data_IF_179805260843
#
_entry.id   IF_179805260843
#
_cell.length_a   1.000
_cell.length_b   1.000
_cell.length_c   1.000
_cell.angle_alpha   90.00
_cell.angle_beta   90.00
_cell.angle_gamma   90.00
#
_symmetry.space_group_name_H-M   'P 1'
#
loop_
_entity.id
_entity.type
_entity.pdbx_description
1 polymer ?
#
# COMPACT_ATOMS: atom_id res chain seq x y z
N UNK A 1 2.17 0.98 -10.80
CA UNK A 1 1.01 0.32 -10.83
C UNK A 1 0.91 -0.80 -9.41
N UNK A 2 0.14 -0.10 -8.00
CA UNK A 2 0.10 -0.81 -7.17
C UNK A 2 1.73 -0.67 -6.67
N UNK A 3 2.10 -2.41 -6.43
CA UNK A 3 3.30 -2.42 -5.67
C UNK A 3 4.71 -3.48 -7.65
N UNK A 4 4.03 -2.99 -8.34
CA UNK A 4 4.62 -3.47 -9.79
C UNK A 4 5.59 -2.17 -10.09
N UNK A 5 6.70 -2.68 -10.35
CA UNK A 5 7.68 -1.42 -11.25
C UNK A 5 7.11 -1.28 -12.45
N UNK A 6 6.88 -2.60 -13.29
CA UNK A 6 6.06 -2.49 -14.63
C UNK A 6 4.70 -2.55 -14.58
N UNK A 7 4.35 -1.94 -15.93
CA UNK A 7 2.18 -2.04 -16.03
C UNK A 7 2.46 -3.81 -16.64
N UNK A 8 1.67 -4.65 -16.14
CA UNK A 8 1.45 -6.11 -16.07
C UNK A 8 0.33 -5.86 -17.38
N UNK A 9 0.32 -6.50 -18.23
CA UNK A 9 -1.05 -6.65 -19.52
C UNK A 9 -2.00 -7.08 -18.73
N UNK A 10 -3.30 -6.53 -18.89
CA UNK A 10 -4.93 -6.77 -18.10
C UNK A 10 -5.46 -6.47 -18.91
N UNK A 11 -6.48 -7.41 -18.33
CA UNK A 11 -7.89 -7.95 -19.18
C UNK A 11 -8.97 -6.57 -18.87
N UNK A 12 -9.81 -6.47 -19.31
CA UNK A 12 -11.24 -5.92 -19.46
C UNK A 12 -11.68 -6.29 -17.69
N UNK A 13 -11.44 -7.24 -17.30
CA UNK A 13 -12.05 -7.70 -15.74
C UNK A 13 -10.84 -7.52 -14.90
N UNK A 14 -9.37 -7.38 -15.03
CA UNK A 14 -8.38 -7.40 -14.74
C UNK A 14 -8.02 -5.98 -14.30
N UNK A 15 -8.87 -5.03 -15.05
CA UNK A 15 -8.66 -3.55 -15.00
C UNK A 15 -9.90 -3.04 -13.85
N UNK A 16 -11.06 -3.90 -14.14
CA UNK A 16 -12.13 -3.45 -12.89
C UNK A 16 -11.75 -4.04 -11.67
N UNK A 17 -10.88 -5.39 -11.78
CA UNK A 17 -10.43 -5.51 -10.08
C UNK A 17 -9.51 -4.59 -9.47
N UNK A 18 -8.80 -4.03 -10.42
CA UNK A 18 -7.75 -3.16 -9.84
C UNK A 18 -8.65 -1.93 -9.67
N UNK A 19 -9.47 -1.09 -10.57
CA UNK A 19 -9.93 -0.10 -10.05
C UNK A 19 -10.24 -0.19 -8.61
N UNK A 20 -11.32 -1.33 -8.45
CA UNK A 20 -11.96 -1.63 -6.71
C UNK A 20 -10.78 -1.64 -6.18
N UNK A 21 -9.86 -2.39 -6.25
CA UNK A 21 -8.57 -3.11 -5.16
C UNK A 21 -7.98 -1.26 -5.00
N UNK A 22 -7.80 -0.48 -6.05
CA UNK A 22 -7.32 0.77 -5.78
C UNK A 22 -7.75 1.72 -4.67
N UNK A 23 -9.37 1.47 -5.41
CA UNK A 23 -10.39 2.64 -4.68
C UNK A 23 -10.53 1.93 -3.05
N UNK A 24 -10.42 0.90 -3.05
CA UNK A 24 -10.84 0.20 -1.67
C UNK A 24 -9.67 -0.41 -0.91
N UNK A 25 -8.31 -0.34 -1.30
CA UNK A 25 -7.00 -0.67 -1.09
C UNK A 25 -6.80 -1.07 0.25
N UNK A 26 -7.37 -0.26 1.29
CA UNK A 26 -7.28 -0.76 3.04
C UNK A 26 -8.63 -1.44 3.45
N UNK A 27 -9.30 -1.73 2.78
CA UNK A 27 -10.62 -2.31 2.98
C UNK A 27 -10.16 -4.13 2.73
N UNK A 28 -9.31 -4.11 1.14
CA UNK A 28 -9.12 -5.39 0.62
C UNK A 28 -8.07 -5.88 1.93
N UNK A 29 -7.57 -5.44 2.17
CA UNK A 29 -6.21 -5.65 3.00
C UNK A 29 -6.28 -6.47 4.45
N UNK A 30 -8.00 -6.71 5.13
CA UNK A 30 -8.90 -7.09 5.31
C UNK A 30 -9.60 -8.23 5.21
N UNK A 31 -10.17 -8.62 3.60
CA UNK A 31 -11.00 -9.01 3.40
C UNK A 31 -10.06 -11.04 3.04
N UNK A 32 -11.32 -11.58 3.10
CA UNK A 32 -11.00 -13.24 2.59
C UNK A 32 -11.20 -12.95 0.80
N UNK A 33 -10.52 -13.66 -0.13
CA UNK A 33 -10.77 -13.88 -1.27
C UNK A 33 -12.39 -14.18 -1.65
N UNK A 34 -12.70 -14.71 -0.56
CA UNK A 34 -14.58 -15.08 -1.30
C UNK A 34 -15.10 -13.43 -0.78
N UNK A 35 -15.07 -12.43 -0.14
CA UNK A 35 -15.51 -11.60 -0.01
C UNK A 35 -15.21 -10.09 -0.70
N UNK A 36 -13.65 -10.49 -1.48
CA UNK A 36 -13.54 -9.44 -2.36
C UNK A 36 -14.38 -10.40 -3.66
N UNK A 37 -14.68 -11.39 -3.98
CA UNK A 37 -15.23 -12.06 -5.19
C UNK A 37 -16.35 -11.41 -5.28
N UNK A 38 -16.96 -11.58 -3.50
CA UNK A 38 -18.83 -11.08 -3.83
C UNK A 38 -18.68 -9.15 -4.35
N UNK A 39 -17.54 -8.43 -3.60
CA UNK A 39 -17.89 -6.87 -3.72
C UNK A 39 -17.43 -6.56 -5.10
N UNK A 40 -17.16 -7.41 -5.59
CA UNK A 40 -16.48 -7.25 -7.21
C UNK A 40 -17.60 -8.15 -8.34
N UNK A 41 -18.48 -8.91 -7.72
CA UNK A 41 -19.17 -9.88 -8.60
C UNK A 41 -18.62 -10.29 -9.54
N UNK A 42 -16.92 -11.38 -8.92
CA UNK A 42 -16.05 -11.69 -9.98
C UNK A 42 -15.98 -13.24 -9.19
N UNK A 43 -15.27 -14.04 -9.64
CA UNK A 43 -14.90 -15.21 -9.35
C UNK A 43 -13.69 -15.33 -8.46
N UNK A 44 -13.79 -16.22 -7.20
CA UNK A 44 -12.42 -16.62 -6.34
C UNK A 44 -11.19 -16.71 -7.39
N UNK A 45 -11.62 -17.95 -8.85
CA UNK A 45 -10.41 -18.12 -9.91
C UNK A 45 -10.14 -16.98 -10.49
N UNK A 46 -10.76 -15.67 -10.48
CA UNK A 46 -10.75 -14.95 -10.96
C UNK A 46 -9.79 -13.92 -10.75
N UNK A 47 -9.85 -13.85 -9.66
CA UNK A 47 -9.36 -13.09 -8.19
C UNK A 47 -7.60 -14.02 -8.31
N UNK A 48 -7.89 -14.60 -8.15
CA UNK A 48 -6.59 -15.62 -8.11
C UNK A 48 -5.69 -15.22 -9.34
N UNK A 49 -6.33 -15.56 -11.06
CA UNK A 49 -5.42 -15.21 -12.02
C UNK A 49 -5.18 -13.40 -11.99
N UNK A 50 -5.51 -12.81 -11.64
CA UNK A 50 -5.37 -11.44 -11.34
C UNK A 50 -4.05 -11.53 -10.11
N UNK A 51 -4.43 -12.05 -9.35
CA UNK A 51 -2.86 -11.83 -8.21
C UNK A 51 -2.05 -12.26 -8.69
N UNK A 52 -1.94 -13.69 -9.60
CA UNK A 52 -0.47 -13.70 -10.77
C UNK A 52 -0.02 -13.10 -12.08
N UNK A 53 -0.84 -12.16 -12.41
CA UNK A 53 -0.60 -10.82 -12.97
C UNK A 53 0.12 -9.64 -12.23
N UNK A 54 0.20 -9.76 -10.58
CA UNK A 54 0.78 -8.99 -10.08
C UNK A 54 1.98 -10.01 -9.28
N UNK A 55 2.58 -10.91 -10.06
CA UNK A 55 3.75 -11.65 -9.79
C UNK A 55 3.72 -11.87 -7.82
N UNK A 56 2.01 -12.92 -7.59
CA UNK A 56 1.58 -13.57 -6.54
C UNK A 56 1.51 -14.55 -6.69
N UNK A 57 1.67 -15.61 -5.58
CA UNK A 57 1.23 -16.88 -5.79
C UNK A 57 -0.01 -17.58 -5.39
N UNK A 58 -0.80 -16.53 -4.79
CA UNK A 58 -2.23 -16.21 -4.57
C UNK A 58 -2.74 -14.83 -3.99
N UNK A 59 -3.59 -14.50 -3.35
CA UNK A 59 -4.62 -14.01 -2.84
C UNK A 59 -3.95 -13.47 -1.44
N UNK A 60 -2.78 -14.41 -0.75
CA UNK A 60 -3.13 -13.81 0.98
C UNK A 60 -1.34 -13.34 0.70
N UNK A 61 -0.66 -13.79 -0.44
CA UNK A 61 0.54 -12.81 -0.66
C UNK A 61 0.31 -11.82 -1.64
N UNK A 62 -0.51 -11.07 -2.43
CA UNK A 62 -1.43 -10.53 -3.06
C UNK A 62 -1.72 -9.66 -1.81
N UNK A 63 -2.13 -9.43 -0.77
CA UNK A 63 -3.18 -9.29 -0.07
C UNK A 63 -2.07 -8.58 1.25
N UNK A 64 -0.71 -9.35 1.24
CA UNK A 64 0.43 -8.93 2.27
C UNK A 64 1.54 -7.69 1.61
N UNK A 65 1.18 -8.00 0.14
CA UNK A 65 2.28 -6.76 -0.30
C UNK A 65 1.51 -5.45 -0.83
N UNK A 66 0.55 -5.53 -0.88
CA UNK A 66 -0.66 -4.69 -0.87
C UNK A 66 -0.55 -3.66 0.63
N UNK A 67 -0.56 -4.58 1.58
CA UNK A 67 -0.54 -4.02 2.95
C UNK A 67 0.58 -3.17 3.00
N UNK A 68 2.31 -3.78 2.76
CA UNK A 68 3.08 -3.01 2.81
C UNK A 68 3.53 -2.00 1.76
N UNK A 69 3.07 -1.62 0.78
CA UNK A 69 2.78 -1.30 -0.05
C UNK A 69 1.93 0.29 0.34
N UNK A 70 0.98 0.02 1.13
CA UNK A 70 -0.08 0.96 1.59
C UNK A 70 1.06 1.77 3.31
N UNK A 71 1.78 1.16 3.71
CA UNK A 71 2.42 1.22 4.72
C UNK A 71 3.64 2.40 4.65
N UNK A 72 4.10 1.88 3.26
CA UNK A 72 5.12 2.71 2.36
C UNK A 72 4.83 4.27 1.80
N UNK A 73 3.53 4.30 1.33
CA UNK A 73 3.23 5.53 0.84
C UNK A 73 2.18 6.27 2.21
N UNK A 74 1.78 5.60 3.11
CA UNK A 74 1.99 6.39 4.41
C UNK A 74 3.32 7.07 5.19
N UNK A 75 4.37 6.37 5.06
CA UNK A 75 5.24 7.10 5.18
C UNK A 75 5.57 7.81 4.91
N UNK A 76 5.47 7.69 3.46
CA UNK A 76 6.08 8.91 2.59
C UNK A 76 4.91 10.52 2.65
N UNK A 77 4.30 10.25 2.70
CA UNK A 77 3.04 11.66 3.00
C UNK A 77 3.28 11.76 4.44
N UNK A 78 3.50 11.07 5.31
CA UNK A 78 3.37 11.28 6.68
C UNK A 78 5.48 12.39 6.70
N UNK A 79 6.32 12.15 5.88
CA UNK A 79 7.32 12.61 5.95
C UNK A 79 7.49 13.37 5.29
N UNK A 80 6.93 13.79 3.86
CA UNK A 80 6.60 15.10 3.18
C UNK A 80 5.77 16.38 4.13
N UNK A 81 5.02 15.56 4.98
CA UNK A 81 4.40 17.26 6.09
C UNK A 81 5.33 17.36 6.82
N UNK A 82 6.19 16.93 7.02
CA UNK A 82 7.00 17.48 7.94
C UNK A 82 8.26 18.42 7.68
N UNK A 83 8.52 18.50 6.70
CA UNK A 83 9.36 19.60 6.12
C UNK A 83 9.13 21.30 6.43
N UNK A 84 7.93 21.36 6.33
CA UNK A 84 7.54 22.84 6.23
C UNK A 84 7.60 23.57 7.99
N UNK A 85 7.72 22.65 8.82
CA UNK A 85 7.61 23.75 9.88
C UNK A 85 8.78 22.72 11.49
N UNK A 86 9.30 21.34 10.91
CA UNK A 86 9.81 20.79 12.25
C UNK A 86 11.25 20.96 11.73
N UNK A 87 11.95 20.86 10.68
CA UNK A 87 13.22 20.24 10.22
C UNK A 87 14.28 21.31 11.02
N UNK A 88 13.71 22.61 11.35
CA UNK A 88 14.44 23.50 12.70
C UNK A 88 14.75 23.01 13.90
N UNK A 89 13.53 22.61 14.27
CA UNK A 89 13.61 22.28 15.86
C UNK A 89 14.30 20.90 16.48
N UNK A 90 14.47 19.72 15.40
CA UNK A 90 15.10 18.75 16.05
C UNK A 90 16.79 19.09 16.05
N UNK A 91 17.45 20.16 15.13
CA UNK A 91 18.79 20.64 15.11
C UNK A 91 18.80 21.33 16.12
N UNK A 92 17.95 21.96 16.63
CA UNK A 92 18.72 22.75 18.03
C UNK A 92 18.38 22.37 19.36
N UNK A 93 17.41 21.04 19.01
CA UNK A 93 17.13 20.32 20.59
C UNK A 93 18.19 19.84 20.58
N UNK A 94 18.97 18.94 19.98
CA UNK A 94 20.02 18.01 20.11
C UNK A 94 21.28 18.46 20.17
N UNK A 95 21.42 19.77 19.93
CA UNK A 95 23.05 20.52 20.26
C UNK A 95 22.89 21.32 21.70
N UNK A 96 21.72 20.79 22.17
CA UNK A 96 21.81 22.58 23.56
C UNK A 96 21.67 21.51 24.87
N UNK A 97 21.76 19.92 24.90
CA UNK A 97 22.04 19.31 25.94
C UNK A 97 23.28 19.35 26.85
N UNK A 98 24.92 20.09 26.42
CA UNK A 98 25.73 19.93 26.99
C UNK A 98 26.46 21.18 27.45
N UNK A 99 25.76 21.98 27.99
CA UNK A 99 26.13 22.69 28.80
C UNK A 99 25.02 23.14 30.26
N UNK A 100 25.14 22.65 30.89
CA UNK A 100 25.30 23.04 32.39
C UNK A 100 25.26 22.15 33.31
N UNK A 101 26.15 21.39 33.89
CA UNK A 101 26.19 20.96 35.30
C UNK A 101 27.77 21.03 35.52
N UNK A 102 28.51 22.17 35.95
CA UNK A 102 29.18 22.43 37.07
C UNK A 102 28.66 22.43 38.30
#
# INVERSE_FOLDING_TARGET
>A
MLFLDKTPDLTSLDLTLYKYISEHSEAVTKMKIRELAEATHTSTTSILRFCKQFECTGFSEFRIKLQLYLKEQKQLKTSSKISDETSYIDFFTTNNRTFLSK
#
